data_IF_821042341872
#
_entry.id   IF_821042341872
#
_cell.length_a   1.000
_cell.length_b   1.000
_cell.length_c   1.000
_cell.angle_alpha   90.00
_cell.angle_beta   90.00
_cell.angle_gamma   90.00
#
_symmetry.space_group_name_H-M   'P 1'
#
loop_
_entity.id
_entity.type
_entity.pdbx_description
1 polymer ?
#
# COMPACT_ATOMS: atom_id res chain seq x y z
N UNK A 1 -22.37 -7.94 14.67
CA UNK A 1 -20.85 -8.13 14.00
C UNK A 1 -19.96 -7.25 14.23
N UNK A 2 -19.39 -5.96 14.37
CA UNK A 2 -18.50 -4.92 14.00
C UNK A 2 -17.32 -5.35 13.32
N UNK A 3 -16.90 -5.60 12.11
CA UNK A 3 -15.73 -5.91 11.85
C UNK A 3 -15.42 -4.88 11.38
N UNK A 4 -15.60 -3.69 11.10
CA UNK A 4 -15.22 -2.59 10.22
C UNK A 4 -13.94 -1.44 10.25
N UNK A 5 -13.64 -1.59 12.01
CA UNK A 5 -13.02 -0.43 12.51
C UNK A 5 -11.19 -1.39 13.06
N UNK A 6 -11.07 -2.42 13.78
CA UNK A 6 -10.00 -3.27 14.32
C UNK A 6 -9.06 -3.18 12.97
N UNK A 7 -9.21 -4.00 11.57
CA UNK A 7 -8.37 -3.76 10.87
C UNK A 7 -7.43 -2.91 10.11
N UNK A 8 -7.68 -1.65 9.86
CA UNK A 8 -6.66 -0.60 9.69
C UNK A 8 -5.76 -0.54 10.27
N UNK A 9 -5.66 -0.77 11.54
CA UNK A 9 -4.36 -0.18 12.33
C UNK A 9 -3.41 -1.61 12.44
N UNK A 10 -3.84 -3.00 12.35
CA UNK A 10 -3.46 -4.10 12.65
C UNK A 10 -2.58 -4.26 11.22
N UNK A 11 -2.52 -4.20 9.85
CA UNK A 11 -2.85 -4.14 8.85
C UNK A 11 -1.45 -2.86 8.42
N UNK A 12 -1.47 -1.73 8.81
CA UNK A 12 -0.34 -1.09 8.42
C UNK A 12 0.79 -0.93 9.45
N UNK A 13 1.03 -1.69 10.36
CA UNK A 13 1.92 -1.99 11.17
C UNK A 13 2.26 -3.75 10.44
N UNK A 14 1.44 -4.63 10.34
CA UNK A 14 1.88 -5.76 9.48
C UNK A 14 3.13 -5.40 8.47
N UNK A 15 2.85 -4.44 7.05
CA UNK A 15 3.16 -4.34 6.16
C UNK A 15 4.90 -2.99 7.25
N UNK A 16 5.11 -2.19 8.05
CA UNK A 16 5.79 -1.88 8.42
C UNK A 16 6.73 -2.79 9.04
N UNK A 17 6.53 -4.29 9.26
CA UNK A 17 7.16 -4.93 10.17
C UNK A 17 7.89 -5.89 9.08
N UNK A 18 6.39 -6.12 8.16
CA UNK A 18 7.10 -6.62 6.31
C UNK A 18 8.46 -5.97 5.89
N UNK A 19 8.31 -4.84 5.79
CA UNK A 19 9.35 -4.14 4.90
C UNK A 19 10.29 -3.80 5.78
N UNK A 20 10.37 -3.60 7.27
CA UNK A 20 11.26 -2.32 7.97
C UNK A 20 11.43 -1.16 7.66
N UNK A 21 9.92 -0.74 7.18
CA UNK A 21 10.06 1.10 6.55
C UNK A 21 9.45 1.69 7.82
N UNK A 22 9.74 3.09 7.72
CA UNK A 22 8.86 3.81 8.54
C UNK A 22 7.08 3.73 8.46
N UNK A 23 6.60 3.91 9.80
CA UNK A 23 5.36 3.58 9.23
C UNK A 23 4.80 5.02 8.60
N UNK A 24 5.14 6.13 8.79
CA UNK A 24 4.71 7.37 8.16
C UNK A 24 4.92 7.44 6.76
N UNK A 25 6.23 6.65 6.25
CA UNK A 25 6.31 6.41 5.05
C UNK A 25 5.94 5.35 4.08
N UNK A 26 5.56 4.03 4.98
CA UNK A 26 4.30 3.31 4.43
C UNK A 26 2.87 3.75 4.31
N UNK A 27 2.53 4.72 5.25
CA UNK A 27 1.10 5.43 5.12
C UNK A 27 1.19 6.10 4.05
N UNK A 28 1.80 7.60 3.71
CA UNK A 28 2.14 8.24 2.88
C UNK A 28 1.90 8.02 1.06
N UNK A 29 2.57 6.64 1.04
CA UNK A 29 2.80 6.36 -0.41
C UNK A 29 1.50 5.33 -0.25
N UNK A 30 1.07 4.47 0.53
CA UNK A 30 -0.20 3.89 0.33
C UNK A 30 -1.32 4.96 0.02
N UNK A 31 -1.26 6.03 0.84
CA UNK A 31 -2.29 6.91 0.72
C UNK A 31 -2.23 7.57 -0.76
N UNK A 32 -1.20 8.07 -1.73
CA UNK A 32 -0.75 8.45 -2.65
C UNK A 32 -1.19 7.68 -3.82
N UNK A 33 -1.18 6.24 -3.58
CA UNK A 33 -1.60 5.36 -4.88
C UNK A 33 -2.74 5.23 -4.68
N UNK A 34 -3.56 5.08 -3.21
CA UNK A 34 -5.16 5.22 -3.52
C UNK A 34 -5.24 6.40 -3.85
N UNK A 35 -5.10 7.40 -4.47
CA UNK A 35 -5.43 9.13 -4.26
C UNK A 35 -5.70 8.47 -6.33
N UNK A 36 -4.35 7.95 -6.19
CA UNK A 36 -3.72 7.59 -7.72
C UNK A 36 -5.53 6.52 -8.67
N UNK A 37 -5.79 6.28 -7.85
CA UNK A 37 -7.08 4.93 -8.58
C UNK A 37 -8.27 5.30 -7.64
N UNK A 38 -8.35 6.39 -7.34
CA UNK A 38 -9.55 6.43 -6.71
C UNK A 38 -10.32 6.00 -5.76
N UNK A 39 -9.72 5.58 -4.93
CA UNK A 39 -9.93 4.73 -3.49
C UNK A 39 -9.78 5.18 -2.28
N UNK A 40 -10.22 4.97 -1.45
CA UNK A 40 -10.46 5.66 -0.17
C UNK A 40 -9.38 4.38 0.90
N UNK A 41 -8.64 5.53 1.05
CA UNK A 41 -7.76 4.52 2.53
C UNK A 41 -8.71 3.60 3.46
N UNK A 42 -9.57 4.77 4.03
CA UNK A 42 -10.05 4.33 5.20
C UNK A 42 -11.56 2.99 4.93
N UNK A 43 -11.50 2.52 3.91
CA UNK A 43 -12.26 1.33 3.12
C UNK A 43 -11.78 0.75 2.23
N UNK A 44 -10.35 0.50 2.41
CA UNK A 44 -9.29 -0.22 1.26
C UNK A 44 -9.57 -1.74 1.51
N UNK A 45 -10.22 -2.36 0.95
CA UNK A 45 -9.66 -4.26 0.41
C UNK A 45 -9.05 -4.37 0.21
N UNK A 46 -8.71 -5.86 0.97
CA UNK A 46 -7.17 -6.82 0.77
C UNK A 46 -7.09 -7.03 -0.75
N UNK A 47 -8.19 -7.02 -1.95
CA UNK A 47 -7.66 -7.28 -3.16
C UNK A 47 -7.21 -5.91 -3.52
N UNK A 48 -8.03 -4.49 -3.11
CA UNK A 48 -7.68 -3.42 -3.39
C UNK A 48 -6.18 -3.02 -2.82
N UNK A 49 -5.83 -3.09 -2.18
CA UNK A 49 -4.07 -3.01 -1.62
C UNK A 49 -3.60 -4.33 -2.22
N UNK A 50 -4.08 -5.61 -2.82
CA UNK A 50 -2.56 -6.57 -3.17
C UNK A 50 -2.83 -5.57 -4.35
N UNK A 51 -3.70 -4.98 -5.51
CA UNK A 51 -3.63 -4.52 -6.50
C UNK A 51 -2.69 -2.93 -6.47
N UNK A 52 -2.67 -2.17 -5.34
CA UNK A 52 -2.27 -1.12 -5.37
C UNK A 52 -0.93 -1.48 -4.94
N UNK A 53 -0.09 -2.63 -4.25
CA UNK A 53 0.95 -2.79 -4.03
C UNK A 53 1.62 -3.26 -5.55
N UNK A 54 0.91 -4.16 -5.66
CA UNK A 54 1.10 -5.07 -7.34
C UNK A 54 1.84 -3.69 -8.21
N UNK A 55 0.74 -3.22 -8.81
CA UNK A 55 1.24 -1.77 -9.51
C UNK A 55 2.09 -1.14 -8.63
N UNK A 56 2.25 -0.63 -7.62
CA UNK A 56 3.28 -0.06 -7.63
C UNK A 56 5.06 -0.61 -7.73
N UNK A 57 4.64 -2.05 -6.84
CA UNK A 57 6.21 -3.26 -7.34
C UNK A 57 5.92 -2.90 -8.72
N UNK A 58 5.32 -3.30 -9.93
CA UNK A 58 5.55 -3.38 -11.03
C UNK A 58 6.63 -2.06 -11.53
N UNK A 59 5.80 -0.96 -11.11
CA UNK A 59 6.47 0.62 -11.65
C UNK A 59 7.79 0.34 -11.01
N UNK A 60 7.94 0.19 -9.78
CA UNK A 60 9.53 0.55 -9.76
C UNK A 60 10.26 -0.34 -10.17
N UNK A 61 10.03 -1.60 -11.11
CA UNK A 61 10.89 -2.43 -11.52
C UNK A 61 10.96 -2.12 -13.08
N UNK A 62 10.42 -1.41 -13.49
CA UNK A 62 9.95 -0.49 -14.60
C UNK A 62 10.77 0.42 -14.55
N UNK A 63 11.34 1.47 -13.68
CA UNK A 63 11.78 2.21 -13.35
C UNK A 63 13.22 1.89 -13.40
N UNK A 64 13.74 0.82 -12.33
CA UNK A 64 14.48 -0.18 -12.45
C UNK A 64 14.83 -0.36 -13.41
N UNK A 65 14.68 -1.60 -14.18
CA UNK A 65 14.79 -1.95 -15.70
C UNK A 65 15.43 -0.47 -16.31
N UNK A 66 14.84 0.70 -16.80
CA UNK A 66 15.10 1.43 -17.04
C UNK A 66 16.61 2.30 -17.23
N UNK A 67 17.11 2.29 -16.01
CA UNK A 67 17.98 3.00 -15.06
C UNK A 67 19.12 1.70 -15.68
N UNK A 68 19.01 0.72 -15.56
CA UNK A 68 19.73 -0.49 -16.03
C UNK A 68 20.22 -0.92 -17.11
N UNK A 69 19.25 -0.53 -18.30
CA UNK A 69 19.36 -0.54 -19.95
C UNK A 69 20.07 0.43 -20.63
#
# INVERSE_FOLDING_TARGET
MDGGIYMEKDFLKTIVQATGLPENLIFNELHRLAQERGLQMDNLSLEELRSLLTYYLRNELVKAKKAYS
#
